data_IF_923939038637
#
_entry.id   IF_923939038637
#
_cell.length_a   1.000
_cell.length_b   1.000
_cell.length_c   1.000
_cell.angle_alpha   90.00
_cell.angle_beta   90.00
_cell.angle_gamma   90.00
#
_symmetry.space_group_name_H-M   'P 1'
#
loop_
_entity.id
_entity.type
_entity.pdbx_description
1 polymer ?
#
# COMPACT_ATOMS: atom_id res chain seq x y z
N UNK A 1 -25.40 28.11 13.25
CA UNK A 1 -25.77 26.83 13.46
C UNK A 1 -24.98 26.25 14.43
N UNK A 2 -23.54 25.76 13.78
CA UNK A 2 -22.52 25.36 14.56
C UNK A 2 -21.86 26.39 15.77
N UNK A 3 -21.61 27.34 15.49
CA UNK A 3 -21.15 28.31 16.20
C UNK A 3 -21.73 28.14 17.35
N UNK A 4 -23.28 28.74 17.17
CA UNK A 4 -24.56 28.72 18.53
C UNK A 4 -24.63 27.76 19.04
N UNK A 5 -24.89 26.48 18.96
CA UNK A 5 -24.54 25.34 19.55
C UNK A 5 -23.52 25.24 20.02
N UNK A 6 -22.18 26.12 20.10
CA UNK A 6 -21.07 26.15 21.19
C UNK A 6 -20.41 24.51 20.58
N UNK A 7 -20.39 23.57 19.40
CA UNK A 7 -19.83 22.77 19.15
C UNK A 7 -17.88 23.35 18.43
N UNK A 8 -18.03 24.48 18.29
CA UNK A 8 -16.74 24.90 18.17
C UNK A 8 -15.88 25.04 19.72
N UNK A 9 -16.63 24.79 20.90
CA UNK A 9 -16.33 25.14 22.12
C UNK A 9 -15.22 23.57 22.51
N UNK A 10 -15.70 22.65 21.52
CA UNK A 10 -14.51 21.30 21.37
C UNK A 10 -13.91 21.11 19.79
N UNK A 11 -14.81 21.65 18.95
CA UNK A 11 -14.21 21.17 17.70
C UNK A 11 -13.63 22.64 17.38
N UNK A 12 -12.26 23.11 18.22
CA UNK A 12 -11.67 24.16 17.51
C UNK A 12 -10.50 24.46 16.77
N UNK A 13 -10.33 25.52 16.02
CA UNK A 13 -9.37 25.95 15.30
C UNK A 13 -9.38 25.39 13.71
N UNK A 14 -8.67 25.20 13.22
CA UNK A 14 -8.18 24.93 11.55
C UNK A 14 -8.22 23.43 11.22
N UNK A 15 -8.13 22.25 12.18
CA UNK A 15 -8.54 21.03 12.19
C UNK A 15 -9.89 20.69 12.82
N UNK A 16 -10.56 21.71 13.38
CA UNK A 16 -12.18 21.18 14.26
C UNK A 16 -12.12 20.00 15.23
N UNK A 17 -10.77 20.45 15.73
CA UNK A 17 -10.59 19.72 17.43
C UNK A 17 -9.61 20.57 17.97
N UNK A 18 -10.31 20.07 19.99
CA UNK A 18 -8.61 21.12 20.49
C UNK A 18 -7.72 20.10 20.91
N UNK A 19 -7.54 18.52 20.34
CA UNK A 19 -7.09 17.48 20.75
C UNK A 19 -7.41 16.74 22.43
N UNK A 20 -8.14 17.70 23.10
CA UNK A 20 -8.51 17.33 24.78
C UNK A 20 -9.70 15.98 24.24
N UNK A 21 -9.57 15.63 25.69
CA UNK A 21 -10.09 14.36 25.66
C UNK A 21 -11.85 14.38 26.42
N UNK A 22 -13.00 14.05 26.25
CA UNK A 22 -14.30 14.34 27.33
C UNK A 22 -14.97 13.05 26.58
N UNK A 23 -15.74 12.68 27.68
CA UNK A 23 -17.06 11.80 27.96
C UNK A 23 -18.04 12.12 27.77
N UNK A 24 -18.90 11.77 26.13
CA UNK A 24 -19.69 12.53 25.80
C UNK A 24 -20.86 11.34 26.16
N UNK A 25 -21.15 10.27 26.60
CA UNK A 25 -22.26 9.53 27.21
C UNK A 25 -22.73 8.31 25.76
N UNK A 26 -22.07 8.16 25.23
CA UNK A 26 -21.82 7.56 23.49
C UNK A 26 -21.80 5.68 24.24
N UNK A 27 -21.44 5.39 25.41
CA UNK A 27 -21.92 3.72 25.92
C UNK A 27 -21.45 4.22 27.39
N UNK A 28 -21.61 2.96 28.30
CA UNK A 28 -21.40 2.93 29.84
C UNK A 28 -19.63 2.72 29.94
N UNK A 29 -19.12 4.00 30.85
CA UNK A 29 -18.17 4.00 31.26
C UNK A 29 -17.10 2.92 31.72
N UNK A 30 -18.08 1.86 32.04
CA UNK A 30 -17.64 0.44 32.67
C UNK A 30 -16.77 -0.49 31.37
N UNK A 31 -17.62 -0.22 30.23
CA UNK A 31 -16.99 -1.01 29.13
C UNK A 31 -15.94 -0.86 28.40
N UNK A 32 -15.71 0.43 28.23
CA UNK A 32 -14.14 1.05 27.59
C UNK A 32 -14.19 2.69 28.78
N UNK A 33 -12.43 2.40 29.35
CA UNK A 33 -12.05 3.09 30.45
C UNK A 33 -11.55 4.22 29.28
N UNK A 34 -11.25 4.27 28.03
CA UNK A 34 -11.02 5.22 27.10
C UNK A 34 -9.33 5.68 27.28
N UNK A 35 -9.23 6.96 27.69
CA UNK A 35 -8.13 7.48 28.10
C UNK A 35 -7.45 7.29 29.87
N UNK A 36 -8.50 6.66 30.55
CA UNK A 36 -8.10 6.58 31.82
C UNK A 36 -6.82 5.03 32.12
N UNK A 37 -6.86 4.22 30.74
CA UNK A 37 -5.86 3.53 30.39
C UNK A 37 -4.47 3.47 30.47
N UNK A 38 -4.17 5.18 30.00
CA UNK A 38 -3.03 5.68 29.63
C UNK A 38 -2.51 6.30 31.15
N UNK A 39 -4.04 7.18 31.97
CA UNK A 39 -3.17 8.43 33.09
C UNK A 39 -3.23 7.76 34.39
N UNK A 40 -4.47 6.90 34.61
CA UNK A 40 -4.92 6.54 36.01
C UNK A 40 -5.86 7.16 36.04
N UNK A 41 -6.20 8.19 35.66
CA UNK A 41 -7.12 9.39 36.58
C UNK A 41 -8.80 9.22 36.37
N UNK A 42 -9.26 8.78 37.45
CA UNK A 42 -10.69 9.02 37.39
C UNK A 42 -11.40 9.68 36.54
N UNK A 43 -11.00 11.14 36.21
CA UNK A 43 -11.87 12.10 35.77
C UNK A 43 -11.65 11.65 34.07
N UNK A 44 -10.92 10.65 33.82
CA UNK A 44 -10.55 10.39 32.01
C UNK A 44 -11.34 9.15 32.04
N UNK A 45 -12.31 8.82 32.55
CA UNK A 45 -12.55 7.56 32.70
C UNK A 45 -13.75 7.67 31.48
N UNK A 46 -13.58 6.56 30.17
CA UNK A 46 -14.40 6.66 29.38
C UNK A 46 -14.20 7.81 28.62
N UNK A 47 -13.32 8.90 28.79
CA UNK A 47 -13.21 9.76 27.57
C UNK A 47 -12.07 9.67 26.45
N UNK A 48 -12.76 10.09 25.36
CA UNK A 48 -12.05 9.89 24.28
C UNK A 48 -11.48 11.14 23.62
N UNK A 49 -10.34 11.35 22.24
CA UNK A 49 -9.92 12.56 22.05
C UNK A 49 -11.09 12.75 21.35
N UNK A 50 -11.27 14.24 21.05
CA UNK A 50 -12.20 14.93 20.14
C UNK A 50 -11.25 14.87 18.73
N UNK A 51 -12.10 14.16 17.68
CA UNK A 51 -12.12 13.97 16.33
C UNK A 51 -11.46 15.27 15.54
N UNK A 52 -10.91 15.29 14.54
CA UNK A 52 -10.97 16.34 13.61
C UNK A 52 -12.37 16.21 13.30
N UNK A 53 -13.23 17.26 12.55
CA UNK A 53 -14.36 17.14 11.63
C UNK A 53 -13.60 17.35 10.07
N UNK A 54 -12.63 17.17 10.05
CA UNK A 54 -11.89 17.32 8.42
C UNK A 54 -12.36 15.67 7.75
N UNK A 55 -13.40 16.24 6.54
CA UNK A 55 -13.23 15.09 5.84
C UNK A 55 -14.32 13.95 7.10
N UNK A 56 -15.33 14.82 7.47
CA UNK A 56 -16.00 13.87 8.82
C UNK A 56 -17.07 12.94 7.63
N UNK A 57 -17.25 13.61 6.65
CA UNK A 57 -18.86 12.45 5.96
C UNK A 57 -18.14 11.29 5.25
N UNK A 58 -16.63 10.78 5.17
CA UNK A 58 -16.36 9.96 4.69
C UNK A 58 -15.81 8.94 5.42
N UNK A 59 -16.37 9.27 6.65
CA UNK A 59 -15.44 8.45 8.22
C UNK A 59 -16.88 7.57 8.63
N UNK A 60 -17.64 7.05 7.78
CA UNK A 60 -18.50 6.20 8.60
C UNK A 60 -18.25 5.33 8.70
N UNK A 61 -18.12 4.25 10.16
CA UNK A 61 -19.14 4.35 10.91
C UNK A 61 -18.27 5.08 12.29
N UNK A 62 -19.34 6.66 12.84
CA UNK A 62 -19.11 7.29 13.53
C UNK A 62 -18.83 7.10 15.28
N UNK A 63 -18.11 7.92 16.23
CA UNK A 63 -17.80 7.39 17.25
C UNK A 63 -16.55 6.27 17.79
N UNK A 64 -16.53 6.28 19.03
CA UNK A 64 -14.78 5.46 18.81
C UNK A 64 -15.29 4.13 18.67
N UNK A 65 -16.43 3.59 18.90
CA UNK A 65 -17.39 2.39 18.77
C UNK A 65 -18.16 2.16 17.62
N UNK A 66 -18.08 3.16 16.47
CA UNK A 66 -18.73 2.80 15.04
C UNK A 66 -20.37 2.33 15.19
N UNK A 67 -20.81 3.20 16.50
CA UNK A 67 -22.13 3.01 17.13
C UNK A 67 -23.37 3.70 16.03
N UNK A 68 -22.72 5.21 15.02
CA UNK A 68 -23.73 5.63 14.42
C UNK A 68 -23.24 5.44 12.82
N UNK A 69 -23.92 5.10 12.08
CA UNK A 69 -24.40 5.00 10.39
C UNK A 69 -23.70 6.21 9.73
N UNK A 70 -24.83 7.52 10.60
CA UNK A 70 -24.79 8.74 9.43
C UNK A 70 -24.74 9.80 10.00
N UNK A 71 -24.21 11.22 9.52
CA UNK A 71 -24.15 12.00 10.55
C UNK A 71 -25.11 12.42 11.17
N UNK A 72 -26.29 12.63 10.52
CA UNK A 72 -27.96 12.44 11.39
C UNK A 72 -28.10 11.59 11.95
N UNK A 73 -27.52 10.80 12.70
CA UNK A 73 -27.66 10.07 14.02
C UNK A 73 -26.88 10.65 14.92
N UNK A 74 -25.50 11.21 14.67
CA UNK A 74 -24.63 11.64 15.32
C UNK A 74 -25.01 13.27 15.79
N UNK A 75 -25.56 13.95 14.68
CA UNK A 75 -26.88 14.74 15.29
C UNK A 75 -27.62 14.87 16.05
N UNK A 76 -28.10 13.90 16.03
CA UNK A 76 -29.32 13.53 16.71
C UNK A 76 -28.98 12.75 18.34
N UNK A 77 -27.86 12.68 18.09
CA UNK A 77 -27.18 12.01 19.78
C UNK A 77 -26.60 13.16 20.56
N UNK A 78 -26.57 14.67 20.02
CA UNK A 78 -25.51 15.53 20.65
C UNK A 78 -27.28 16.15 21.13
N UNK A 79 -28.16 16.39 19.70
CA UNK A 79 -29.76 16.93 20.67
C UNK A 79 -30.30 16.34 21.61
N UNK A 80 -30.05 15.12 21.54
CA UNK A 80 -30.60 14.55 23.22
C UNK A 80 -30.28 14.47 24.49
N UNK A 81 -28.77 14.87 24.28
CA UNK A 81 -27.77 14.92 25.43
C UNK A 81 -27.24 14.05 25.72
N UNK A 82 -27.11 13.12 24.04
CA UNK A 82 -25.88 11.49 25.04
C UNK A 82 -26.70 10.68 25.36
N UNK A 83 -26.70 9.70 25.50
CA UNK A 83 -27.55 8.23 25.97
C UNK A 83 -26.74 8.14 27.30
N UNK A 84 -25.71 7.53 27.90
CA UNK A 84 -25.21 7.51 28.99
C UNK A 84 -24.75 8.56 30.12
N UNK A 85 -24.85 8.68 31.07
CA UNK A 85 -24.61 9.43 32.51
C UNK A 85 -23.13 8.83 33.07
N UNK A 86 -22.68 9.86 33.20
CA UNK A 86 -21.51 9.62 34.77
C UNK A 86 -20.78 10.96 35.27
N UNK A 87 -20.60 10.92 36.69
CA UNK A 87 -19.84 12.00 36.80
C UNK A 87 -19.38 13.14 36.24
N UNK A 88 -18.41 12.48 35.23
CA UNK A 88 -17.30 12.94 34.32
C UNK A 88 -17.49 13.38 33.19
N UNK A 89 -19.15 12.94 33.04
CA UNK A 89 -19.68 13.64 31.41
C UNK A 89 -19.29 15.17 31.19
N UNK A 90 -19.02 15.46 30.18
CA UNK A 90 -18.83 16.83 29.66
C UNK A 90 -20.10 17.48 29.66
N UNK A 91 -20.34 19.07 30.86
CA UNK A 91 -21.34 19.26 31.24
C UNK A 91 -22.26 20.41 30.05
N UNK A 92 -21.09 20.36 28.68
CA UNK A 92 -21.76 20.91 27.41
C UNK A 92 -22.95 20.16 26.83
N UNK A 93 -22.63 18.86 27.53
CA UNK A 93 -23.51 17.92 26.07
C UNK A 93 -24.83 17.38 27.45
N UNK A 94 -25.98 18.28 26.71
CA UNK A 94 -27.04 18.52 27.02
C UNK A 94 -28.28 18.36 25.88
N UNK A 95 -29.41 18.26 26.12
CA UNK A 95 -30.19 18.56 25.10
C UNK A 95 -30.43 19.86 24.28
N UNK A 96 -30.26 19.80 23.17
CA UNK A 96 -30.50 21.23 22.63
C UNK A 96 -31.28 21.90 21.87
N UNK A 97 -32.42 21.04 21.59
CA UNK A 97 -33.81 21.07 21.11
C UNK A 97 -34.17 21.92 19.81
N UNK A 98 -33.24 20.61 18.80
CA UNK A 98 -32.94 21.18 17.14
C UNK A 98 -34.01 21.00 16.51
N UNK A 99 -34.53 21.86 15.67
CA UNK A 99 -35.59 21.92 14.49
C UNK A 99 -35.20 20.92 13.60
N UNK A 100 -35.68 20.55 12.79
CA UNK A 100 -35.61 19.78 11.62
C UNK A 100 -34.58 20.69 10.98
N UNK A 101 -35.21 21.52 10.09
CA UNK A 101 -33.81 22.59 9.42
C UNK A 101 -33.09 22.37 10.22
N UNK A 102 -32.96 23.38 11.39
CA UNK A 102 -31.15 23.03 12.04
C UNK A 102 -30.51 21.91 12.15
N UNK A 103 -31.02 20.60 12.36
CA UNK A 103 -30.12 19.43 12.39
C UNK A 103 -29.84 19.50 10.40
N UNK A 104 -30.86 19.09 9.06
CA UNK A 104 -30.28 19.71 8.36
C UNK A 104 -29.43 20.39 8.04
N UNK A 105 -29.38 21.61 8.55
CA UNK A 105 -28.43 22.39 8.41
C UNK A 105 -26.72 22.38 9.17
N UNK A 106 -26.76 22.08 10.02
CA UNK A 106 -25.55 21.28 10.69
C UNK A 106 -25.05 19.92 9.74
N UNK A 107 -25.93 19.56 9.44
CA UNK A 107 -25.45 17.78 8.41
C UNK A 107 -24.81 18.46 7.34
N UNK A 108 -25.29 19.22 6.76
CA UNK A 108 -24.75 19.92 5.55
C UNK A 108 -23.46 20.44 5.61
N UNK A 109 -23.27 21.83 6.97
CA UNK A 109 -22.14 22.04 7.17
C UNK A 109 -20.94 21.10 7.20
N UNK A 110 -21.48 20.08 8.19
CA UNK A 110 -20.34 18.65 8.41
C UNK A 110 -19.75 18.05 7.23
N UNK A 111 -20.98 17.79 6.36
CA UNK A 111 -21.17 17.08 5.44
C UNK A 111 -20.66 17.49 3.44
N UNK A 112 -19.81 18.88 3.56
CA UNK A 112 -20.05 19.92 2.55
C UNK A 112 -18.32 20.84 2.45
N UNK A 113 -18.67 22.01 3.84
CA UNK A 113 -17.28 22.36 4.09
C UNK A 113 -16.26 22.50 4.40
N UNK A 114 -16.54 20.98 4.95
CA UNK A 114 -15.18 20.15 5.72
C UNK A 114 -14.46 19.19 5.06
N UNK A 115 -15.33 18.81 3.73
CA UNK A 115 -14.61 17.91 3.00
C UNK A 115 -14.09 18.08 1.70
N UNK A 116 -12.71 17.76 1.68
CA UNK A 116 -11.95 17.82 0.45
C UNK A 116 -12.86 16.80 -0.94
N UNK A 117 -12.85 17.39 -1.61
CA UNK A 117 -13.21 17.10 -3.44
C UNK A 117 -12.94 16.05 -2.98
N UNK A 118 -11.48 15.60 -3.34
CA UNK A 118 -10.43 14.78 -3.46
C UNK A 118 -10.50 12.99 -2.78
N UNK A 119 -10.92 13.68 -1.57
CA UNK A 119 -10.98 12.59 -0.69
C UNK A 119 -12.11 11.21 -1.12
N UNK A 120 -13.54 11.76 -1.29
CA UNK A 120 -14.59 10.45 -1.63
C UNK A 120 -14.21 9.84 -3.01
N UNK A 121 -13.39 10.39 -3.94
CA UNK A 121 -12.96 9.96 -5.11
C UNK A 121 -11.70 8.97 -5.14
N UNK A 122 -10.90 9.67 -4.02
CA UNK A 122 -9.86 8.69 -3.58
C UNK A 122 -9.08 9.09 -5.08
N UNK A 123 -8.53 10.54 -4.96
CA UNK A 123 -7.59 11.46 -5.69
C UNK A 123 -6.68 11.84 -5.06
N UNK A 124 -5.43 12.17 -6.49
CA UNK A 124 -4.12 12.58 -5.33
C UNK A 124 -4.67 13.83 -4.93
N UNK A 125 -3.86 14.26 -3.45
CA UNK A 125 -2.02 13.49 -3.47
C UNK A 125 -2.19 12.37 -2.15
N UNK A 126 -4.12 12.09 -1.93
CA UNK A 126 -3.82 10.88 -1.16
C UNK A 126 -4.16 9.54 -1.20
N UNK A 127 -3.10 9.17 -2.23
CA UNK A 127 -2.71 8.18 -2.48
C UNK A 127 -2.49 7.03 -1.39
N UNK A 128 -3.05 6.03 -0.86
CA UNK A 128 -2.17 4.74 -0.15
C UNK A 128 -0.64 4.45 -0.82
N UNK A 129 0.02 4.57 -0.02
CA UNK A 129 1.20 4.26 -0.67
C UNK A 129 1.41 3.60 -1.34
N UNK A 130 1.33 3.52 -3.02
CA UNK A 130 1.79 2.05 -3.64
C UNK A 130 2.90 1.18 -3.25
N UNK A 131 2.71 0.42 -2.78
CA UNK A 131 3.51 -0.71 -2.82
C UNK A 131 3.94 -1.03 -3.92
N UNK A 132 5.65 -1.13 -3.98
CA UNK A 132 6.45 -1.40 -4.96
C UNK A 132 6.39 -2.64 -6.07
N UNK A 133 5.53 -3.54 -5.30
CA UNK A 133 4.96 -5.07 -5.64
C UNK A 133 3.20 -4.76 -6.21
N UNK A 134 2.73 -3.47 -6.24
CA UNK A 134 1.44 -3.27 -6.81
C UNK A 134 1.56 -2.21 -7.69
N UNK A 135 2.76 -1.61 -8.35
CA UNK A 135 3.09 -0.97 -8.85
C UNK A 135 3.66 -1.72 -11.04
N UNK A 136 3.48 -0.88 -11.70
CA UNK A 136 4.02 -1.40 -13.33
C UNK A 136 4.77 -1.36 -12.97
N UNK A 137 6.34 -0.81 -11.96
CA UNK A 137 7.75 -0.87 -11.99
C UNK A 137 8.13 -2.20 -11.45
N UNK A 138 7.61 -3.44 -11.12
CA UNK A 138 7.90 -4.33 -10.43
C UNK A 138 8.00 -5.22 -12.19
N UNK A 139 9.36 -6.48 -12.30
CA UNK A 139 9.31 -7.18 -13.07
C UNK A 139 8.33 -7.94 -13.48
N UNK A 140 7.74 -7.86 -15.21
CA UNK A 140 6.86 -8.37 -15.21
C UNK A 140 7.19 -9.85 -16.11
N UNK A 141 6.02 -11.19 -15.68
CA UNK A 141 6.81 -11.84 -16.11
C UNK A 141 5.42 -12.35 -17.26
N UNK A 142 6.23 -12.96 -18.28
CA UNK A 142 5.22 -13.17 -19.95
C UNK A 142 6.01 -14.40 -20.39
N UNK A 143 4.68 -14.45 -21.57
CA UNK A 143 5.30 -15.44 -22.55
C UNK A 143 5.33 -17.24 -22.51
N UNK A 144 5.75 -17.79 -23.26
CA UNK A 144 6.06 -19.22 -23.16
C UNK A 144 7.91 -19.48 -22.66
N UNK A 145 7.58 -21.04 -21.72
CA UNK A 145 8.69 -21.59 -21.26
C UNK A 145 9.24 -22.94 -22.29
N UNK A 146 10.01 -23.77 -22.00
CA UNK A 146 10.35 -24.30 -22.52
C UNK A 146 10.40 -25.91 -21.20
N UNK A 147 9.81 -26.51 -21.12
CA UNK A 147 9.66 -27.67 -19.99
C UNK A 147 11.13 -28.76 -19.97
N UNK A 148 12.04 -28.77 -18.91
CA UNK A 148 13.07 -29.70 -18.61
C UNK A 148 12.59 -30.60 -17.98
N UNK A 149 13.66 -31.41 -17.26
CA UNK A 149 13.38 -32.62 -16.25
C UNK A 149 12.40 -32.04 -15.52
N UNK A 150 11.78 -33.33 -15.23
CA UNK A 150 10.34 -33.40 -14.75
C UNK A 150 9.12 -32.62 -14.98
N UNK A 151 9.59 -31.99 -16.12
CA UNK A 151 8.01 -31.08 -16.70
C UNK A 151 7.95 -30.21 -15.82
N UNK A 152 8.89 -29.73 -15.62
CA UNK A 152 8.55 -28.13 -15.14
C UNK A 152 9.50 -26.91 -16.14
N UNK A 153 9.53 -26.02 -16.23
CA UNK A 153 10.29 -25.48 -16.71
C UNK A 153 10.90 -24.43 -15.82
N UNK A 154 12.20 -24.14 -15.90
CA UNK A 154 13.27 -23.14 -14.98
C UNK A 154 12.62 -21.75 -14.53
N UNK A 155 12.26 -21.06 -13.38
CA UNK A 155 11.67 -20.03 -12.81
C UNK A 155 12.56 -19.01 -12.71
N UNK A 156 12.52 -17.89 -13.36
CA UNK A 156 13.53 -16.85 -13.45
C UNK A 156 12.59 -15.54 -12.82
N UNK A 157 13.31 -15.06 -11.44
CA UNK A 157 12.60 -14.14 -10.61
C UNK A 157 13.41 -12.74 -10.89
N UNK A 158 12.64 -11.88 -11.01
CA UNK A 158 13.40 -10.30 -10.52
C UNK A 158 12.46 -9.69 -9.55
N UNK A 159 12.88 -9.12 -8.32
CA UNK A 159 11.90 -8.20 -7.26
C UNK A 159 12.28 -7.61 -7.10
N UNK A 160 13.11 -7.37 -6.87
CA UNK A 160 14.17 -6.01 -6.80
C UNK A 160 13.67 -4.58 -7.45
N UNK A 161 13.34 -3.91 -6.89
CA UNK A 161 13.85 -2.60 -8.37
C UNK A 161 14.90 -2.13 -8.64
N UNK A 162 14.55 -2.12 -10.24
CA UNK A 162 15.68 -2.34 -11.27
C UNK A 162 16.13 -0.54 -11.26
N UNK A 163 16.70 -0.26 -10.36
CA UNK A 163 17.70 1.07 -10.52
C UNK A 163 18.62 1.36 -11.13
N UNK A 164 18.93 2.28 -11.73
CA UNK A 164 20.53 2.75 -12.21
C UNK A 164 21.10 2.81 -11.01
N UNK A 165 22.45 2.33 -11.56
CA UNK A 165 23.62 2.61 -10.81
C UNK A 165 23.62 1.38 -9.35
N UNK A 166 22.63 0.67 -9.64
CA UNK A 166 22.39 -0.44 -8.70
C UNK A 166 23.39 -1.95 -9.10
N UNK A 167 24.29 -1.90 -8.63
CA UNK A 167 25.49 -2.87 -9.35
C UNK A 167 25.60 -3.99 -8.47
N UNK A 168 24.08 -4.12 -7.97
CA UNK A 168 23.92 -5.56 -7.51
C UNK A 168 22.23 -6.30 -7.62
N UNK A 169 21.84 -5.38 -8.66
CA UNK A 169 20.24 -5.79 -8.79
C UNK A 169 20.35 -7.65 -9.46
N UNK A 170 19.66 -8.48 -8.28
CA UNK A 170 19.45 -10.02 -8.49
C UNK A 170 18.43 -10.32 -9.53
N UNK A 171 19.27 -11.59 -9.89
CA UNK A 171 17.99 -12.48 -11.00
C UNK A 171 17.94 -13.75 -10.23
N UNK A 172 17.00 -14.02 -9.34
CA UNK A 172 16.78 -15.50 -8.94
C UNK A 172 16.50 -17.07 -10.06
N UNK A 173 17.29 -17.55 -10.09
CA UNK A 173 16.71 -18.76 -10.38
C UNK A 173 16.28 -19.83 -9.49
N UNK A 174 15.18 -20.71 -9.87
CA UNK A 174 14.94 -21.84 -9.28
C UNK A 174 14.36 -22.77 -10.15
N UNK A 175 13.62 -24.04 -9.59
CA UNK A 175 13.06 -24.97 -10.69
C UNK A 175 14.10 -25.25 -11.84
N UNK A 176 15.07 -25.39 -11.76
CA UNK A 176 16.27 -25.81 -12.99
C UNK A 176 16.21 -27.26 -12.51
N UNK A 177 17.27 -27.57 -13.00
CA UNK A 177 17.96 -29.41 -13.03
C UNK A 177 19.36 -29.01 -11.90
N UNK A 178 19.39 -29.75 -11.01
CA UNK A 178 20.30 -29.38 -9.75
C UNK A 178 21.54 -29.50 -10.50
N UNK A 179 22.89 -28.76 -10.44
CA UNK A 179 24.29 -29.43 -10.72
C UNK A 179 24.30 -28.53 -12.46
N UNK A 180 22.80 -28.19 -13.24
CA UNK A 180 23.25 -27.78 -14.38
C UNK A 180 23.82 -26.69 -14.64
N UNK A 181 24.55 -26.58 -15.86
CA UNK A 181 24.78 -25.18 -16.16
C UNK A 181 23.65 -24.25 -16.89
N UNK A 182 23.50 -22.61 -16.25
CA UNK A 182 22.59 -21.91 -16.83
C UNK A 182 23.30 -20.74 -17.30
N UNK A 183 22.74 -20.48 -18.24
CA UNK A 183 23.01 -18.97 -18.65
C UNK A 183 21.77 -18.04 -18.62
N UNK A 184 21.66 -16.89 -18.33
CA UNK A 184 20.85 -15.76 -18.56
C UNK A 184 21.01 -14.28 -19.17
N UNK A 185 20.24 -14.25 -20.71
CA UNK A 185 20.54 -14.07 -21.32
C UNK A 185 19.66 -12.94 -21.37
N UNK A 186 20.15 -11.28 -21.21
CA UNK A 186 19.96 -10.20 -21.03
C UNK A 186 19.57 -9.00 -22.49
N UNK A 187 18.21 -8.63 -22.97
CA UNK A 187 18.60 -8.55 -24.20
C UNK A 187 17.35 -7.08 -24.34
N UNK A 188 17.79 -6.32 -25.09
CA UNK A 188 16.31 -5.11 -25.94
C UNK A 188 15.14 -5.28 -26.42
N UNK A 189 14.83 -6.57 -26.06
CA UNK A 189 14.20 -7.29 -27.03
C UNK A 189 14.04 -9.15 -26.26
N UNK A 190 12.85 -9.99 -26.47
CA UNK A 190 12.61 -11.16 -26.12
C UNK A 190 13.88 -12.34 -26.94
N UNK A 191 14.40 -12.53 -25.77
CA UNK A 191 15.96 -13.38 -26.45
C UNK A 191 15.26 -14.64 -27.13
N UNK A 192 13.80 -15.13 -27.11
CA UNK A 192 13.28 -16.03 -27.09
C UNK A 192 13.81 -17.48 -26.96
N UNK A 193 12.87 -18.80 -28.05
CA UNK A 193 13.24 -19.81 -27.11
C UNK A 193 13.96 -20.73 -28.39
N UNK A 194 14.81 -20.66 -29.23
CA UNK A 194 15.88 -20.89 -30.08
C UNK A 194 16.62 -22.69 -29.43
N UNK A 195 16.94 -23.07 -30.26
CA UNK A 195 17.59 -24.28 -30.14
C UNK A 195 19.21 -24.64 -30.15
N UNK A 196 19.27 -23.02 -29.15
CA UNK A 196 20.87 -22.28 -29.07
C UNK A 196 20.52 -21.50 -27.85
N UNK A 197 21.56 -20.82 -27.26
CA UNK A 197 21.56 -19.80 -26.39
C UNK A 197 21.67 -18.35 -26.93
N UNK A 198 21.49 -17.74 -27.03
CA UNK A 198 21.67 -16.20 -27.75
C UNK A 198 22.21 -15.50 -27.15
N UNK A 199 22.98 -14.72 -27.90
CA UNK A 199 23.51 -13.66 -27.22
C UNK A 199 22.59 -12.13 -26.59
N UNK A 200 23.16 -11.85 -25.58
CA UNK A 200 22.33 -10.45 -25.08
C UNK A 200 23.12 -9.49 -25.70
N UNK A 201 22.49 -8.26 -26.06
CA UNK A 201 23.36 -6.87 -26.53
C UNK A 201 23.21 -6.23 -25.08
N UNK A 202 22.44 -6.65 -23.92
CA UNK A 202 22.67 -5.97 -22.84
C UNK A 202 24.05 -7.13 -21.46
N UNK A 203 23.82 -8.15 -21.29
CA UNK A 203 24.42 -9.35 -20.72
C UNK A 203 24.12 -10.93 -21.01
N UNK A 204 24.94 -11.23 -20.35
CA UNK A 204 25.35 -13.05 -20.32
C UNK A 204 25.69 -12.99 -19.37
N UNK A 205 24.56 -13.40 -18.18
CA UNK A 205 25.27 -14.06 -16.76
C UNK A 205 25.00 -15.68 -16.68
N UNK A 206 26.40 -16.14 -16.39
CA UNK A 206 26.24 -17.54 -16.56
C UNK A 206 26.75 -18.14 -15.33
N UNK A 207 26.07 -19.44 -14.37
CA UNK A 207 26.38 -20.17 -13.60
C UNK A 207 26.40 -21.74 -13.32
N UNK A 208 26.62 -22.32 -12.63
CA UNK A 208 25.67 -24.05 -12.03
C UNK A 208 24.57 -23.39 -11.57
N UNK A 209 23.58 -24.09 -11.41
CA UNK A 209 22.79 -24.64 -10.40
C UNK A 209 22.91 -25.16 -9.04
N UNK A 210 22.53 -24.66 -8.64
CA UNK A 210 22.96 -25.57 -6.97
C UNK A 210 22.31 -26.74 -6.83
N UNK A 211 22.22 -27.47 -5.61
CA UNK A 211 21.00 -28.66 -5.50
C UNK A 211 21.66 -29.94 -6.57
N UNK A 212 20.29 -30.76 -6.59
CA UNK A 212 20.30 -31.89 -7.24
C UNK A 212 18.73 -32.59 -7.58
N UNK A 213 19.22 -33.36 -8.64
CA UNK A 213 17.99 -33.81 -9.16
C UNK A 213 17.10 -32.97 -10.20
N UNK A 214 15.94 -33.49 -10.87
CA UNK A 214 14.68 -32.06 -11.01
C UNK A 214 14.12 -30.82 -10.37
N UNK A 215 13.98 -29.92 -10.61
CA UNK A 215 13.01 -28.87 -10.07
C UNK A 215 13.86 -28.39 -8.38
N UNK A 216 14.97 -28.72 -8.41
CA UNK A 216 15.66 -28.59 -7.29
C UNK A 216 16.66 -27.27 -7.52
N UNK A 217 17.14 -27.44 -8.95
CA UNK A 217 18.00 -26.62 -8.85
C UNK A 217 18.08 -24.53 -8.92
N UNK A 218 18.76 -24.02 -8.01
CA UNK A 218 18.77 -22.79 -7.55
C UNK A 218 20.17 -21.92 -7.82
N UNK A 219 19.77 -20.74 -8.06
CA UNK A 219 20.91 -19.89 -8.19
C UNK A 219 20.42 -18.16 -8.08
N UNK A 220 21.27 -17.07 -7.61
CA UNK A 220 21.16 -15.95 -7.67
C UNK A 220 22.45 -15.68 -8.40
N UNK A 221 22.12 -14.43 -9.80
CA UNK A 221 23.15 -14.00 -10.04
C UNK A 221 23.05 -12.68 -10.22
N UNK A 222 24.05 -11.60 -9.99
CA UNK A 222 23.87 -10.30 -10.16
C UNK A 222 23.81 -9.78 -11.36
N UNK A 223 22.72 -8.69 -11.71
CA UNK A 223 22.92 -7.88 -13.36
C UNK A 223 23.43 -6.54 -12.55
N UNK A 224 24.82 -5.90 -12.78
CA UNK A 224 24.98 -4.70 -12.57
C UNK A 224 24.12 -3.54 -13.55
N UNK A 225 23.45 -3.19 -12.95
CA UNK A 225 22.68 -1.84 -13.80
C UNK A 225 23.29 -0.74 -13.72
N UNK A 226 25.28 -0.28 -13.44
CA UNK A 226 25.85 0.46 -13.40
C UNK A 226 26.08 1.61 -14.57
N UNK A 227 25.19 1.27 -15.58
CA UNK A 227 25.75 2.03 -16.83
C UNK A 227 24.95 3.53 -17.24
N UNK A 228 25.31 3.84 -18.35
CA UNK A 228 25.49 5.78 -18.49
C UNK A 228 23.75 5.91 -18.33
N UNK A 229 23.57 7.22 -18.57
CA UNK A 229 22.30 7.67 -18.52
C UNK A 229 21.16 6.87 -19.65
N UNK A 230 21.78 6.10 -20.51
CA UNK A 230 21.24 5.63 -21.70
C UNK A 230 20.19 5.14 -21.24
N UNK A 231 20.49 3.85 -20.67
CA UNK A 231 19.61 2.68 -19.85
C UNK A 231 18.27 3.37 -19.10
N UNK A 232 18.56 4.41 -18.78
CA UNK A 232 17.25 5.22 -18.20
C UNK A 232 15.86 4.95 -18.75
N UNK A 233 14.74 4.23 -17.86
CA UNK A 233 13.73 4.51 -18.81
C UNK A 233 13.94 2.81 -20.53
N UNK A 234 14.67 2.64 -20.30
CA UNK A 234 14.69 1.28 -20.83
C UNK A 234 14.06 0.04 -20.69
N UNK A 235 13.20 -0.64 -21.09
CA UNK A 235 13.11 -1.82 -20.93
C UNK A 235 13.93 -2.77 -21.15
N UNK A 236 14.19 -4.17 -20.78
CA UNK A 236 15.09 -5.03 -21.14
C UNK A 236 14.53 -6.35 -20.92
N UNK A 237 14.60 -7.39 -21.28
CA UNK A 237 14.21 -8.53 -21.15
C UNK A 237 15.44 -9.63 -21.14
N UNK A 238 14.66 -10.53 -20.05
CA UNK A 238 15.35 -11.50 -19.66
C UNK A 238 14.54 -13.15 -19.53
N UNK A 239 15.89 -13.89 -19.79
CA UNK A 239 15.48 -15.47 -19.88
C UNK A 239 16.60 -16.60 -19.46
N UNK A 240 16.35 -17.40 -18.62
CA UNK A 240 17.31 -18.59 -17.94
C UNK A 240 17.25 -19.34 -19.08
N UNK A 241 18.26 -20.24 -19.38
CA UNK A 241 18.55 -21.02 -20.27
C UNK A 241 19.88 -21.98 -19.75
N UNK A 242 18.70 -23.28 -19.09
CA UNK A 242 19.39 -24.65 -17.98
C UNK A 242 20.05 -25.44 -19.37
N UNK A 243 20.82 -26.01 -19.39
CA UNK A 243 21.09 -27.41 -19.64
C UNK A 243 20.59 -28.14 -19.02
N UNK A 244 20.07 -28.96 -19.51
CA UNK A 244 18.77 -30.37 -19.64
C UNK A 244 18.77 -31.16 -20.69
N UNK A 245 19.62 -32.05 -20.37
CA UNK A 245 19.46 -33.41 -21.48
C UNK A 245 17.78 -33.72 -21.78
N UNK A 246 17.06 -33.62 -20.70
CA UNK A 246 15.33 -34.16 -20.68
C UNK A 246 14.45 -33.24 -21.70
N UNK A 247 15.27 -31.96 -21.80
CA UNK A 247 14.23 -30.85 -22.45
C UNK A 247 14.94 -31.31 -24.15
N UNK A 248 13.69 -30.46 -25.05
CA UNK A 248 13.80 -30.68 -26.53
C UNK A 248 15.51 -29.75 -26.68
N UNK A 249 16.11 -30.50 -27.76
CA UNK A 249 17.49 -29.48 -27.92
C UNK A 249 18.10 -29.81 -26.62
N UNK A 250 18.01 -30.41 -25.73
CA UNK A 250 18.88 -29.75 -24.36
C UNK A 250 19.03 -28.90 -23.55
N UNK A 251 18.08 -28.19 -23.91
CA UNK A 251 18.29 -26.52 -23.01
C UNK A 251 15.95 -26.76 -22.51
N UNK A 252 15.90 -26.63 -21.66
CA UNK A 252 15.00 -26.01 -20.68
C UNK A 252 15.24 -24.35 -20.60
N UNK A 253 13.85 -23.67 -20.81
CA UNK A 253 14.04 -22.09 -20.99
C UNK A 253 12.62 -21.45 -20.20
N UNK A 254 13.24 -20.83 -19.29
CA UNK A 254 12.09 -20.15 -18.60
C UNK A 254 10.81 -18.88 -19.31
N UNK A 255 10.04 -18.49 -18.57
CA UNK A 255 9.09 -17.78 -18.76
C UNK A 255 10.12 -16.41 -19.02
N UNK A 256 9.58 -15.67 -20.46
CA UNK A 256 9.97 -13.99 -20.23
C UNK A 256 9.82 -13.18 -18.63
N UNK A 257 11.29 -12.43 -18.19
CA UNK A 257 10.88 -11.42 -17.30
C UNK A 257 11.15 -9.87 -18.15
N UNK A 258 10.20 -9.18 -17.78
CA UNK A 258 10.51 -7.90 -18.53
C UNK A 258 10.51 -6.87 -17.37
N UNK A 259 11.90 -5.78 -17.59
CA UNK A 259 11.66 -5.02 -16.86
C UNK A 259 12.38 -3.30 -16.81
N UNK A 260 11.64 -2.41 -16.67
CA UNK A 260 12.48 -0.86 -16.87
C UNK A 260 13.40 -0.33 -16.29
N UNK A 261 14.43 0.19 -16.26
CA UNK A 261 15.03 0.75 -15.67
C UNK A 261 14.84 1.82 -15.19
N UNK A 262 14.83 2.26 -13.65
CA UNK A 262 14.71 3.69 -13.51
C UNK A 262 16.05 4.48 -12.83
N UNK A 263 15.96 5.74 -12.40
CA UNK A 263 16.47 6.40 -11.96
C UNK A 263 16.46 7.29 -10.94
N UNK A 264 17.32 7.65 -10.23
CA UNK A 264 17.29 8.50 -9.09
C UNK A 264 17.28 9.91 -9.43
N UNK A 265 16.09 10.33 -10.63
CA UNK A 265 15.78 11.72 -11.25
C UNK A 265 14.72 12.14 -10.12
N UNK A 266 14.94 13.49 -9.80
CA UNK A 266 13.52 14.24 -9.08
C UNK A 266 12.24 13.80 -9.15
N UNK A 267 11.90 12.95 -10.23
CA UNK A 267 10.81 11.78 -9.88
C UNK A 267 10.02 10.73 -9.04
N UNK A 268 11.28 10.57 -8.53
CA UNK A 268 10.97 9.59 -7.21
C UNK A 268 10.32 10.50 -6.08
N UNK A 269 10.67 11.95 -5.80
CA UNK A 269 9.85 12.61 -5.69
C UNK A 269 9.20 13.87 -5.66
N UNK A 270 8.86 13.71 -7.50
CA UNK A 270 8.10 15.03 -7.99
C UNK A 270 6.63 14.88 -8.04
N UNK A 271 5.88 14.08 -7.04
CA UNK A 271 4.90 14.25 -6.51
C UNK A 271 4.51 15.78 -5.88
N UNK A 272 4.60 16.63 -6.26
CA UNK A 272 4.93 18.47 -5.66
C UNK A 272 4.41 18.20 -4.31
N UNK A 273 5.48 17.95 -3.59
CA UNK A 273 4.84 18.39 -1.64
C UNK A 273 5.25 19.96 -1.65
N UNK A 274 4.81 20.71 -2.02
CA UNK A 274 5.52 22.19 -1.32
C UNK A 274 3.62 22.13 -0.41
#
# INVERSE_FOLDING_TARGET
TFNALNCRGCHAGNRFTDDNFRYLGVRPVGEDLGRFEQTGNNPDRGAFRVPSLRNVAERAPYMHNGRFQTLAEVVDFYDRGGDFRAPNKDPRIVPLGLTAQQKNALVAFLGRPLSDPRVAPELPPFDRPTLYAESERVPQVSGTAVNGSGGQPPRLLALEPPLLGNANFTLGIDQGLGGAALTVVVHSSDPGLGSSIPTGDFANLSGALSGTGSGNGQLSLQLPLSGSDALLGQTLFARAYVQDPAAPNGLAISRLVSFTVFGQGNALFADDFE
#
